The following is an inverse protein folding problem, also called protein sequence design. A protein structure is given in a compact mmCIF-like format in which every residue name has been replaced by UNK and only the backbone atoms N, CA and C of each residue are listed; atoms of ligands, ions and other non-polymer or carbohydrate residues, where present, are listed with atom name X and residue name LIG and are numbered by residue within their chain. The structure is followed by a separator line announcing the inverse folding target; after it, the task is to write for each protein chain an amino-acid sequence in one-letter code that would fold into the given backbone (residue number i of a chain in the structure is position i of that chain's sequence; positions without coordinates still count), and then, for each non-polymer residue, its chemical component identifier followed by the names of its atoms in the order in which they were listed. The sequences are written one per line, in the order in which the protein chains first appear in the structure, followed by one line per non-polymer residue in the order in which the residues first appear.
data_IF_238464876661
#
_entry.id   IF_238464876661
#
_cell.length_a   1.000
_cell.length_b   1.000
_cell.length_c   1.000
_cell.angle_alpha   90.00
_cell.angle_beta   90.00
_cell.angle_gamma   90.00
#
_symmetry.space_group_name_H-M   'P 1'
#
loop_
_entity.id
_entity.type
_entity.pdbx_description
1 polymer ?
#
# COMPACT_ATOMS: atom_id res chain seq x y z
N UNK A 1 68.71 -18.54 -13.94
CA UNK A 1 67.78 -18.19 -13.14
C UNK A 1 66.87 -17.02 -13.60
N UNK A 2 67.13 -16.49 -14.89
CA UNK A 2 66.25 -15.25 -15.18
C UNK A 2 65.09 -15.80 -16.11
N UNK A 3 65.41 -16.58 -16.83
CA UNK A 3 64.53 -17.14 -17.93
C UNK A 3 62.90 -17.51 -17.15
N UNK A 4 62.99 -18.25 -15.67
CA UNK A 4 61.56 -18.63 -15.26
C UNK A 4 60.90 -17.55 -14.17
N UNK A 5 62.12 -16.24 -14.25
CA UNK A 5 61.18 -15.35 -13.91
C UNK A 5 60.17 -14.06 -15.04
N UNK A 6 60.62 -13.82 -16.14
CA UNK A 6 60.28 -13.30 -17.39
C UNK A 6 58.76 -14.22 -17.36
N UNK A 7 58.50 -15.58 -17.48
CA UNK A 7 57.72 -16.84 -17.59
C UNK A 7 56.64 -16.50 -16.57
N UNK A 8 56.82 -16.08 -15.45
CA UNK A 8 55.95 -16.10 -14.32
C UNK A 8 55.08 -14.46 -13.66
N UNK A 9 56.33 -13.82 -14.61
CA UNK A 9 55.71 -12.11 -15.06
C UNK A 9 54.58 -11.79 -16.35
N UNK A 10 54.80 -12.76 -17.08
CA UNK A 10 53.73 -12.53 -18.29
C UNK A 10 52.75 -13.46 -17.96
N UNK A 11 52.56 -14.53 -17.36
CA UNK A 11 51.90 -15.36 -17.11
C UNK A 11 50.62 -14.72 -16.08
N UNK A 12 51.22 -14.10 -15.39
CA UNK A 12 50.92 -13.08 -14.45
C UNK A 12 50.10 -11.39 -14.95
N UNK A 13 51.00 -11.06 -15.86
CA UNK A 13 49.92 -10.22 -16.78
C UNK A 13 48.75 -10.71 -17.56
N UNK A 14 48.98 -12.26 -18.26
CA UNK A 14 48.02 -12.22 -18.82
C UNK A 14 45.86 -12.89 -18.03
N UNK A 15 47.19 -13.15 -16.77
CA UNK A 15 45.44 -13.23 -15.98
C UNK A 15 45.41 -12.49 -15.49
N UNK A 16 46.15 -11.35 -14.95
CA UNK A 16 45.44 -9.76 -14.35
C UNK A 16 44.39 -9.54 -16.26
N UNK A 17 45.05 -9.09 -16.99
CA UNK A 17 43.81 -8.89 -17.91
C UNK A 17 42.83 -10.01 -18.53
N UNK A 18 42.56 -11.42 -18.32
CA UNK A 18 41.40 -12.29 -18.29
C UNK A 18 40.40 -11.95 -17.20
N UNK A 19 41.22 -12.14 -15.57
CA UNK A 19 39.94 -11.15 -14.96
C UNK A 19 39.23 -9.78 -14.78
N UNK A 20 39.63 -8.76 -15.75
CA UNK A 20 39.48 -7.86 -15.83
C UNK A 20 38.03 -7.65 -16.94
N UNK A 21 38.24 -8.61 -18.40
CA UNK A 21 36.58 -8.97 -19.36
C UNK A 21 35.42 -9.72 -18.53
N UNK A 22 35.72 -9.90 -16.90
CA UNK A 22 34.40 -10.54 -16.32
C UNK A 22 33.91 -8.97 -15.32
N UNK A 23 33.52 -8.66 -15.99
CA UNK A 23 32.44 -7.47 -14.93
C UNK A 23 31.34 -6.69 -15.50
N UNK A 24 31.30 -6.60 -17.03
CA UNK A 24 30.07 -5.96 -17.71
C UNK A 24 29.02 -7.31 -17.56
N UNK A 25 28.63 -7.55 -16.04
CA UNK A 25 27.45 -8.07 -16.04
C UNK A 25 26.38 -6.66 -16.86
N UNK A 26 25.67 -7.66 -18.08
CA UNK A 26 24.38 -6.55 -18.48
C UNK A 26 23.52 -6.32 -17.56
N UNK A 27 23.60 -5.35 -16.38
CA UNK A 27 22.90 -4.29 -15.34
C UNK A 27 21.97 -3.89 -15.72
N UNK A 28 21.60 -4.11 -17.69
CA UNK A 28 20.23 -3.35 -17.78
C UNK A 28 19.24 -3.87 -18.14
N UNK A 29 18.35 -3.82 -17.63
CA UNK A 29 16.56 -4.12 -17.83
C UNK A 29 15.22 -4.32 -16.86
N UNK A 30 16.02 -4.33 -15.47
CA UNK A 30 14.99 -5.11 -14.91
C UNK A 30 14.07 -3.69 -14.04
N UNK A 31 15.58 -2.85 -13.82
CA UNK A 31 14.92 -1.23 -12.87
C UNK A 31 13.39 -0.74 -13.78
N UNK A 32 13.45 -0.34 -15.21
CA UNK A 32 12.62 -0.12 -15.52
C UNK A 32 11.03 -0.85 -15.73
N UNK A 33 10.91 -1.71 -14.89
CA UNK A 33 8.92 -3.11 -15.22
C UNK A 33 8.83 -2.05 -13.56
N UNK A 34 9.83 -2.02 -12.66
CA UNK A 34 9.28 -2.19 -11.73
C UNK A 34 8.72 -0.09 -11.25
N UNK A 35 6.90 -0.14 -11.17
CA UNK A 35 6.36 0.76 -11.44
C UNK A 35 6.67 1.69 -9.99
N UNK A 36 7.20 1.24 -8.66
CA UNK A 36 7.65 2.05 -7.71
C UNK A 36 8.98 2.99 -8.38
N UNK A 37 10.25 2.63 -9.25
CA UNK A 37 10.94 3.44 -9.67
C UNK A 37 11.15 4.43 -9.58
N UNK A 38 9.65 4.73 -10.70
CA UNK A 38 9.60 6.35 -11.12
C UNK A 38 8.46 6.95 -9.88
N UNK A 39 8.55 6.37 -9.10
CA UNK A 39 7.36 7.32 -8.07
C UNK A 39 8.51 7.42 -6.70
N UNK A 40 9.25 6.81 -6.77
CA UNK A 40 9.85 7.21 -5.45
C UNK A 40 9.42 6.79 -3.94
N UNK A 41 9.43 7.26 -3.03
CA UNK A 41 8.73 7.14 -1.84
C UNK A 41 7.54 7.81 -1.85
N UNK A 42 6.62 7.77 -3.09
CA UNK A 42 5.13 8.47 -2.63
C UNK A 42 4.27 7.82 -1.89
N UNK A 43 3.24 8.48 -1.36
CA UNK A 43 2.38 7.12 -0.87
C UNK A 43 1.47 6.90 -2.34
N UNK A 44 1.17 5.76 -2.62
CA UNK A 44 -0.08 5.37 -3.10
C UNK A 44 -1.61 5.80 -2.28
N UNK A 45 -2.35 6.13 -3.17
CA UNK A 45 -3.32 6.79 -2.57
C UNK A 45 -4.94 5.89 -3.49
N UNK A 46 -4.56 5.53 -4.33
CA UNK A 46 -5.93 4.99 -5.26
C UNK A 46 -5.19 4.07 -6.18
N UNK A 47 -6.05 3.40 -7.46
CA UNK A 47 -5.53 2.56 -8.28
C UNK A 47 -5.36 3.33 -9.69
N UNK A 48 -5.26 4.70 -9.77
CA UNK A 48 -4.86 5.40 -11.03
C UNK A 48 -5.84 5.14 -12.18
N UNK A 49 -5.11 5.68 -13.41
CA UNK A 49 -5.91 5.44 -14.33
C UNK A 49 -5.12 4.54 -14.95
N UNK A 50 -6.22 3.17 -15.52
CA UNK A 50 -5.89 1.92 -16.34
C UNK A 50 -4.96 1.09 -15.02
N UNK A 51 -5.53 1.58 -13.60
CA UNK A 51 -4.45 0.46 -12.35
C UNK A 51 -3.05 1.28 -12.80
N UNK A 52 -2.18 2.00 -13.34
CA UNK A 52 -1.39 2.58 -13.23
C UNK A 52 -0.74 3.40 -12.26
N UNK A 53 0.08 3.41 -11.64
CA UNK A 53 0.96 4.11 -10.37
C UNK A 53 1.22 5.67 -10.81
N UNK A 54 0.45 6.40 -11.63
CA UNK A 54 0.90 7.73 -12.00
C UNK A 54 -0.02 9.13 -11.67
N UNK A 55 0.66 10.18 -11.64
CA UNK A 55 0.30 11.53 -11.10
C UNK A 55 -0.43 11.90 -12.41
N UNK A 56 -1.56 12.46 -12.06
CA UNK A 56 -2.19 13.43 -13.52
C UNK A 56 -3.18 14.56 -12.44
N UNK A 57 -3.30 15.67 -12.76
CA UNK A 57 -4.34 16.46 -12.54
C UNK A 57 -5.16 16.69 -13.81
N UNK A 58 -6.06 16.38 -14.08
CA UNK A 58 -7.54 16.35 -14.63
C UNK A 58 -8.57 16.90 -14.10
N UNK A 59 -9.61 17.58 -14.32
CA UNK A 59 -10.90 17.54 -14.05
C UNK A 59 -11.30 15.82 -13.65
N UNK A 60 -11.61 15.21 -14.78
CA UNK A 60 -12.27 13.83 -14.33
C UNK A 60 -11.55 13.10 -14.09
N UNK A 61 -10.66 12.92 -13.02
CA UNK A 61 -10.10 12.28 -12.38
C UNK A 61 -9.18 13.33 -11.01
N UNK A 62 -10.10 13.74 -10.26
CA UNK A 62 -9.74 14.15 -8.99
C UNK A 62 -9.10 13.75 -7.82
N UNK A 63 -8.97 11.99 -8.13
CA UNK A 63 -8.14 11.24 -7.27
C UNK A 63 -7.27 10.56 -7.77
N UNK A 64 -5.53 11.26 -8.03
CA UNK A 64 -4.57 10.16 -9.19
C UNK A 64 -4.41 9.72 -7.66
N UNK A 65 -3.53 8.27 -8.39
CA UNK A 65 -2.97 6.82 -8.45
C UNK A 65 -1.96 7.59 -6.79
N UNK A 66 -1.22 8.42 -6.87
CA UNK A 66 0.09 8.75 -6.07
C UNK A 66 -0.33 9.99 -5.76
N UNK A 67 0.63 10.43 -4.47
CA UNK A 67 0.34 12.23 -4.17
C UNK A 67 1.42 12.73 -4.89
N UNK A 68 0.89 14.16 -5.30
CA UNK A 68 2.19 14.64 -5.77
C UNK A 68 3.65 14.60 -4.88
N UNK A 69 3.82 15.02 -4.08
CA UNK A 69 5.34 15.40 -3.23
C UNK A 69 5.40 13.59 -2.24
N UNK A 70 6.41 13.09 -2.10
CA UNK A 70 6.40 12.55 -1.08
C UNK A 70 6.57 12.72 -0.25
N UNK A 71 6.51 11.84 1.31
CA UNK A 71 6.59 11.86 2.69
C UNK A 71 7.50 12.98 3.03
N UNK A 72 6.93 14.00 3.57
CA UNK A 72 7.72 14.87 4.58
C UNK A 72 7.55 15.20 5.90
N UNK A 73 8.52 14.87 7.03
CA UNK A 73 8.02 14.98 8.31
C UNK A 73 7.33 16.40 8.25
N UNK A 74 7.32 17.31 7.98
CA UNK A 74 6.16 18.46 7.79
C UNK A 74 4.88 18.12 7.20
N UNK A 75 4.67 17.62 5.99
CA UNK A 75 3.43 17.18 5.38
C UNK A 75 3.06 15.85 6.56
N UNK A 76 3.26 15.09 7.15
CA UNK A 76 3.33 13.96 7.77
C UNK A 76 2.68 14.76 9.23
N UNK A 77 3.59 16.01 10.08
CA UNK A 77 3.04 16.39 11.54
C UNK A 77 1.37 16.99 11.13
N UNK A 78 1.62 17.90 9.73
CA UNK A 78 0.10 18.65 9.28
C UNK A 78 -0.84 17.62 8.70
N UNK A 79 -0.59 16.90 8.00
CA UNK A 79 -1.66 15.64 8.18
C UNK A 79 -1.94 14.76 9.76
N UNK A 80 -1.28 14.91 10.64
CA UNK A 80 -1.48 14.56 11.78
C UNK A 80 -2.56 15.42 12.65
N UNK A 81 -2.30 16.98 12.63
CA UNK A 81 -3.05 17.82 13.00
C UNK A 81 -4.08 18.37 12.08
N UNK A 82 -4.19 17.44 10.37
CA UNK A 82 -5.70 17.89 9.95
C UNK A 82 -6.74 16.86 10.06
N UNK A 83 -5.99 15.32 10.51
CA UNK A 83 -6.99 14.71 10.92
C UNK A 83 -7.80 15.00 12.72
N UNK A 84 -7.07 15.47 13.39
CA UNK A 84 -7.31 15.47 14.76
C UNK A 84 -8.72 17.20 14.49
N UNK A 85 -7.94 18.08 13.65
CA UNK A 85 -9.14 18.82 13.24
C UNK A 85 -10.18 19.02 12.41
N UNK A 86 -10.66 17.39 11.67
CA UNK A 86 -12.02 16.96 11.19
C UNK A 86 -12.68 16.55 12.30
N UNK A 87 -12.34 16.03 13.46
CA UNK A 87 -12.93 15.79 14.62
C UNK A 87 -13.15 17.07 15.38
N UNK A 88 -13.33 18.16 15.01
CA UNK A 88 -13.33 19.16 15.26
C UNK A 88 -14.57 19.67 14.08
N UNK A 89 -15.16 19.19 13.27
CA UNK A 89 -16.22 19.35 12.26
C UNK A 89 -17.01 18.33 12.65
N UNK A 90 -16.53 17.57 13.60
CA UNK A 90 -17.81 16.26 14.07
C UNK A 90 -18.72 16.91 14.90
N UNK A 91 -18.22 17.61 15.58
CA UNK A 91 -19.04 18.76 16.99
C UNK A 91 -20.11 19.71 16.55
N UNK A 92 -20.13 20.12 14.95
CA UNK A 92 -20.54 20.83 14.15
C UNK A 92 -22.43 19.91 13.91
N UNK A 93 -22.03 18.42 13.93
CA UNK A 93 -23.49 17.64 13.43
C UNK A 93 -24.14 17.62 14.87
N UNK A 94 -25.60 17.65 14.30
CA UNK A 94 -26.74 17.32 15.27
C UNK A 94 -26.30 16.01 16.14
N UNK A 95 -26.96 15.76 16.92
CA UNK A 95 -26.83 14.40 18.22
C UNK A 95 -26.77 13.35 16.91
N UNK A 96 -26.00 11.94 17.35
CA UNK A 96 -26.61 10.75 16.50
C UNK A 96 -27.99 10.51 17.28
N UNK A 97 -28.83 10.10 16.62
CA UNK A 97 -30.46 9.96 16.23
C UNK A 97 -30.29 8.81 17.63
N UNK A 98 -31.39 8.84 18.13
CA UNK A 98 -31.57 8.21 19.95
C UNK A 98 -31.32 6.21 19.16
N UNK A 99 -31.72 6.21 17.69
CA UNK A 99 -31.47 4.56 17.23
C UNK A 99 -29.84 4.16 17.36
N UNK A 100 -28.64 4.99 17.46
CA UNK A 100 -27.38 5.18 17.42
C UNK A 100 -27.00 4.48 19.06
N UNK A 101 -27.80 4.85 20.37
CA UNK A 101 -27.77 3.90 21.16
C UNK A 101 -27.09 2.52 21.59
N UNK A 102 -25.85 2.28 22.06
CA UNK A 102 -25.40 0.45 21.70
C UNK A 102 -26.71 -0.45 21.99
N UNK A 103 -27.45 0.30 23.02
CA UNK A 103 -28.66 -1.02 23.57
C UNK A 103 -29.81 -0.89 22.01
N UNK A 104 -30.05 0.23 21.47
CA UNK A 104 -30.76 0.12 20.63
C UNK A 104 -30.52 -0.60 19.11
N UNK A 105 -29.17 -0.22 19.27
CA UNK A 105 -28.11 -1.09 17.84
C UNK A 105 -28.41 -3.01 18.24
N UNK A 106 -27.83 -3.03 19.56
CA UNK A 106 -28.15 -4.45 19.78
C UNK A 106 -29.61 -4.91 19.85
N UNK A 107 -30.32 -4.22 20.13
CA UNK A 107 -32.03 -4.67 19.66
C UNK A 107 -32.53 -4.63 18.12
N UNK A 108 -31.96 -3.81 17.18
CA UNK A 108 -32.03 -3.82 16.03
C UNK A 108 -31.25 -4.90 15.59
N UNK A 109 -30.18 -5.75 16.07
CA UNK A 109 -29.22 -6.68 15.76
C UNK A 109 -29.84 -7.73 15.87
N UNK A 110 -30.52 -7.94 16.97
CA UNK A 110 -31.56 -9.19 17.63
C UNK A 110 -32.92 -9.45 16.70
N UNK A 111 -33.48 -7.99 16.27
CA UNK A 111 -34.30 -8.06 14.85
C UNK A 111 -34.05 -8.98 13.46
N UNK A 112 -32.99 -8.40 13.22
CA UNK A 112 -32.24 -8.47 12.27
C UNK A 112 -31.88 -9.98 11.88
N UNK A 113 -31.47 -10.81 13.17
CA UNK A 113 -31.19 -12.14 13.06
C UNK A 113 -32.49 -12.92 13.18
N UNK A 114 -33.79 -12.72 13.81
CA UNK A 114 -34.91 -12.76 13.84
C UNK A 114 -35.44 -13.14 12.88
N UNK A 115 -35.48 -11.47 11.78
CA UNK A 115 -36.09 -11.67 10.28
C UNK A 115 -34.99 -12.44 9.20
N UNK A 116 -33.85 -13.38 10.07
CA UNK A 116 -33.61 -13.71 8.65
C UNK A 116 -32.64 -12.73 7.53
N UNK A 117 -32.28 -11.68 7.64
CA UNK A 117 -31.96 -10.98 7.12
C UNK A 117 -30.79 -11.46 6.36
N UNK A 118 -30.88 -11.29 5.08
CA UNK A 118 -29.59 -11.52 3.63
C UNK A 118 -28.68 -13.28 4.52
N UNK A 119 -29.82 -14.46 4.39
CA UNK A 119 -29.61 -15.76 4.77
C UNK A 119 -28.68 -16.53 4.35
N UNK A 120 -27.80 -16.10 2.92
CA UNK A 120 -27.01 -16.85 2.24
C UNK A 120 -25.85 -16.38 2.46
N UNK A 121 -25.48 -15.29 2.02
CA UNK A 121 -24.08 -14.52 2.51
C UNK A 121 -23.84 -13.25 3.29
N UNK A 122 -24.96 -12.79 3.50
CA UNK A 122 -24.77 -12.00 4.49
C UNK A 122 -24.91 -11.82 6.12
N UNK A 123 -25.81 -11.33 6.64
CA UNK A 123 -25.96 -11.03 7.68
C UNK A 123 -26.36 -12.43 8.93
N UNK A 124 -27.97 -13.05 8.68
CA UNK A 124 -27.95 -13.92 9.34
C UNK A 124 -27.16 -15.56 9.28
N UNK A 125 -26.45 -15.56 7.89
CA UNK A 125 -26.09 -16.41 7.40
C UNK A 125 -24.59 -16.43 8.28
N UNK A 126 -24.22 -15.90 8.95
CA UNK A 126 -23.03 -15.72 9.53
C UNK A 126 -23.45 -15.95 11.32
N UNK A 127 -25.02 -16.15 11.58
CA UNK A 127 -25.13 -16.47 13.00
C UNK A 127 -25.52 -18.17 13.09
N UNK A 128 -25.15 -18.43 14.15
CA UNK A 128 -25.83 -19.72 14.35
C UNK A 128 -27.02 -19.97 15.38
N UNK A 129 -27.92 -20.43 15.00
CA UNK A 129 -29.18 -20.11 15.26
C UNK A 129 -29.33 -21.25 16.64
N UNK A 130 -28.53 -21.91 16.47
CA UNK A 130 -28.85 -23.51 17.46
C UNK A 130 -28.08 -22.91 19.02
N UNK A 131 -26.90 -22.25 18.90
CA UNK A 131 -25.83 -21.72 19.44
C UNK A 131 -26.04 -20.52 20.25
N UNK A 132 -26.55 -20.08 19.34
CA UNK A 132 -27.45 -18.46 19.57
C UNK A 132 -25.71 -17.55 19.73
N UNK A 133 -24.82 -18.01 19.16
CA UNK A 133 -23.40 -17.40 18.79
C UNK A 133 -23.07 -17.07 17.23
N UNK A 134 -22.14 -16.08 17.24
CA UNK A 134 -21.58 -15.97 15.40
C UNK A 134 -20.68 -17.01 15.10
N UNK A 135 -21.12 -17.53 14.40
CA UNK A 135 -20.16 -18.63 13.47
C UNK A 135 -18.64 -17.90 12.89
N UNK A 136 -17.15 -18.54 13.79
CA UNK A 136 -16.38 -18.76 13.47
C UNK A 136 -15.74 -18.82 12.15
#
# INVERSE_FOLDING_TARGET
MALRRLERVFCQQLLQSAVRCQSVRAGSSVAHLDPYYKIGKREVVGYGHNGGFNYMDRPDFPMPAVRFREANNEILNRSHYRKTTYHRYFTVLPPLPASFTPENQAIQLRNMIELQVDPIDGLASKYDYEKNQWKK
#
